data_IF_780068047114
#
_entry.id   IF_780068047114
#
_cell.length_a   1.000
_cell.length_b   1.000
_cell.length_c   1.000
_cell.angle_alpha   90.00
_cell.angle_beta   90.00
_cell.angle_gamma   90.00
#
_symmetry.space_group_name_H-M   'P 1'
#
loop_
_entity.id
_entity.type
_entity.pdbx_description
1 polymer ?
#
# COMPACT_ATOMS: atom_id res chain seq x y z
N UNK A 1 -16.86 -22.06 -14.83
CA UNK A 1 -17.96 -20.84 -14.67
C UNK A 1 -18.93 -21.37 -14.47
N UNK A 2 -19.47 -21.69 -15.15
CA UNK A 2 -21.06 -22.25 -15.79
C UNK A 2 -21.95 -23.17 -14.80
N UNK A 3 -20.99 -23.92 -14.49
CA UNK A 3 -20.74 -25.42 -13.63
C UNK A 3 -21.43 -25.24 -12.22
N UNK A 4 -20.22 -23.72 -11.71
CA UNK A 4 -20.13 -23.33 -10.49
C UNK A 4 -21.95 -22.74 -10.22
N UNK A 5 -22.08 -21.31 -11.55
CA UNK A 5 -23.53 -20.82 -11.59
C UNK A 5 -24.51 -22.25 -11.38
N UNK A 6 -24.90 -23.08 -12.53
CA UNK A 6 -25.31 -23.90 -12.24
C UNK A 6 -25.67 -24.92 -10.80
N UNK A 7 -24.89 -25.19 -10.17
CA UNK A 7 -24.71 -25.63 -8.51
C UNK A 7 -25.50 -24.67 -7.67
N UNK A 8 -25.34 -23.20 -8.25
CA UNK A 8 -25.51 -21.71 -6.81
C UNK A 8 -27.25 -22.08 -7.38
N UNK A 9 -27.57 -22.40 -8.56
CA UNK A 9 -28.87 -21.83 -9.03
C UNK A 9 -29.53 -23.19 -8.65
N UNK A 10 -29.05 -24.49 -8.72
CA UNK A 10 -29.70 -25.85 -7.79
C UNK A 10 -29.66 -25.97 -6.36
N UNK A 11 -29.07 -24.68 -5.85
CA UNK A 11 -29.03 -24.66 -4.70
C UNK A 11 -30.00 -23.95 -4.26
N UNK A 12 -30.64 -22.43 -5.17
CA UNK A 12 -31.13 -21.99 -4.74
C UNK A 12 -32.89 -21.84 -5.53
N UNK A 13 -33.17 -23.41 -5.98
CA UNK A 13 -34.32 -23.51 -6.89
C UNK A 13 -35.58 -23.20 -6.17
N UNK A 14 -35.68 -23.18 -5.20
CA UNK A 14 -36.74 -22.76 -4.48
C UNK A 14 -36.97 -21.99 -3.93
N UNK A 15 -36.29 -20.80 -4.25
CA UNK A 15 -36.26 -19.18 -4.43
C UNK A 15 -37.15 -18.33 -5.98
N UNK A 16 -38.12 -18.14 -5.51
CA UNK A 16 -38.92 -18.13 -6.80
C UNK A 16 -39.62 -16.56 -6.16
N UNK A 17 -39.98 -15.95 -7.85
CA UNK A 17 -40.53 -14.98 -8.14
C UNK A 17 -42.10 -15.70 -7.00
N UNK A 18 -42.63 -14.13 -6.05
CA UNK A 18 -43.91 -14.46 -5.61
C UNK A 18 -45.24 -14.44 -6.65
N UNK A 19 -46.14 -15.40 -6.25
CA UNK A 19 -47.17 -15.41 -7.03
C UNK A 19 -48.39 -15.58 -6.19
N UNK A 20 -49.85 -15.61 -7.00
CA UNK A 20 -50.81 -15.79 -6.46
C UNK A 20 -50.98 -17.06 -5.14
N UNK A 21 -50.33 -17.76 -5.20
CA UNK A 21 -49.92 -18.80 -4.35
C UNK A 21 -49.32 -18.62 -3.46
N UNK A 22 -48.64 -17.61 -3.11
CA UNK A 22 -47.61 -17.82 -2.18
C UNK A 22 -48.02 -16.92 -0.82
N UNK A 23 -48.14 -17.78 0.28
CA UNK A 23 -48.88 -17.31 1.65
C UNK A 23 -48.07 -16.50 2.38
N UNK A 24 -48.85 -15.27 2.66
CA UNK A 24 -48.23 -14.30 3.62
C UNK A 24 -48.25 -14.94 4.98
N UNK A 25 -47.86 -15.65 5.68
CA UNK A 25 -47.74 -15.86 6.73
C UNK A 25 -47.35 -15.02 8.09
N UNK A 26 -48.22 -15.14 8.86
CA UNK A 26 -48.13 -14.27 10.40
C UNK A 26 -46.72 -14.52 10.88
N UNK A 27 -45.95 -15.85 11.01
CA UNK A 27 -44.82 -16.23 11.36
C UNK A 27 -43.40 -16.31 10.60
N UNK A 28 -43.22 -15.08 10.94
CA UNK A 28 -42.24 -14.46 9.90
C UNK A 28 -40.91 -14.78 11.26
N UNK A 29 -39.58 -15.39 11.12
CA UNK A 29 -38.72 -15.20 11.89
C UNK A 29 -37.64 -13.71 10.68
N UNK A 30 -37.32 -12.78 11.38
CA UNK A 30 -36.28 -11.71 10.81
C UNK A 30 -34.85 -11.81 11.58
N UNK A 31 -34.09 -12.59 10.25
CA UNK A 31 -32.96 -12.91 10.32
C UNK A 31 -31.97 -11.61 10.96
N UNK A 32 -30.92 -11.89 11.74
CA UNK A 32 -30.33 -11.06 12.22
C UNK A 32 -29.04 -10.92 11.10
N UNK A 33 -28.34 -9.52 10.71
CA UNK A 33 -26.95 -9.62 10.19
C UNK A 33 -25.99 -10.38 10.12
N UNK A 34 -25.75 -10.89 11.50
CA UNK A 34 -24.84 -11.85 12.20
C UNK A 34 -25.28 -13.16 12.07
N UNK A 35 -26.60 -13.62 11.37
CA UNK A 35 -26.95 -15.02 11.49
C UNK A 35 -26.95 -15.31 9.70
N UNK A 36 -27.13 -14.79 9.11
CA UNK A 36 -27.07 -14.15 7.86
C UNK A 36 -25.36 -14.53 6.86
N UNK A 37 -25.33 -15.49 6.43
CA UNK A 37 -24.53 -15.95 5.98
C UNK A 37 -23.86 -14.50 4.77
N UNK A 38 -25.55 -14.48 4.02
CA UNK A 38 -25.02 -13.17 2.78
C UNK A 38 -25.12 -12.22 2.96
N UNK A 39 -23.81 -11.30 2.92
CA UNK A 39 -23.62 -9.75 2.93
C UNK A 39 -24.59 -9.19 2.05
N UNK A 40 -25.11 -7.79 1.70
CA UNK A 40 -26.12 -7.11 1.29
C UNK A 40 -25.86 -7.37 -0.34
N UNK A 41 -24.72 -7.36 -0.68
CA UNK A 41 -24.36 -7.09 -2.18
C UNK A 41 -24.24 -8.92 -2.73
N UNK A 42 -23.59 -9.70 -1.84
CA UNK A 42 -23.88 -11.44 -2.17
C UNK A 42 -25.40 -11.97 -2.36
N UNK A 43 -26.02 -11.31 -1.60
CA UNK A 43 -28.22 -11.56 -1.86
C UNK A 43 -28.40 -10.64 -3.20
N UNK A 44 -27.90 -9.96 -3.45
CA UNK A 44 -28.04 -9.10 -4.39
C UNK A 44 -27.85 -9.93 -5.80
N UNK A 45 -26.20 -10.15 -5.81
CA UNK A 45 -25.92 -10.77 -6.65
C UNK A 45 -26.70 -12.23 -7.14
N UNK A 46 -26.89 -13.03 -6.16
CA UNK A 46 -27.76 -14.07 -6.61
C UNK A 46 -28.92 -14.28 -6.88
N UNK A 47 -30.20 -13.22 -5.95
CA UNK A 47 -31.48 -13.13 -7.15
C UNK A 47 -31.37 -12.35 -8.30
N UNK A 48 -30.11 -11.41 -8.23
CA UNK A 48 -30.81 -10.86 -9.71
C UNK A 48 -29.38 -11.57 -10.56
N UNK A 49 -28.24 -11.96 -10.96
CA UNK A 49 -26.94 -12.36 -11.73
C UNK A 49 -27.39 -13.71 -11.74
N UNK A 50 -28.32 -14.67 -10.85
CA UNK A 50 -27.83 -16.15 -10.66
C UNK A 50 -29.34 -16.36 -10.83
N UNK A 51 -30.41 -16.15 -9.67
CA UNK A 51 -32.05 -16.47 -10.44
C UNK A 51 -32.45 -15.68 -11.34
N UNK A 52 -31.88 -14.48 -12.02
CA UNK A 52 -33.14 -13.80 -12.84
C UNK A 52 -33.86 -12.48 -12.42
N UNK A 53 -33.65 -12.58 -11.46
CA UNK A 53 -35.10 -11.57 -10.61
C UNK A 53 -34.41 -10.20 -11.15
N UNK A 54 -35.16 -9.82 -11.68
CA UNK A 54 -35.73 -7.97 -11.44
C UNK A 54 -35.35 -7.27 -10.92
N UNK A 55 -34.19 -7.58 -9.79
CA UNK A 55 -33.76 -6.63 -8.59
C UNK A 55 -33.98 -4.84 -9.05
N UNK A 56 -34.52 -4.39 -8.46
CA UNK A 56 -34.35 -2.77 -8.76
C UNK A 56 -33.58 -2.16 -7.77
N UNK A 57 -32.63 -1.48 -8.08
CA UNK A 57 -31.76 -0.72 -7.43
C UNK A 57 -31.96 0.50 -7.08
N UNK A 58 -31.24 1.31 -5.55
CA UNK A 58 -31.37 2.75 -5.51
C UNK A 58 -33.13 2.73 -5.58
N UNK A 59 -33.50 2.63 -4.88
CA UNK A 59 -35.43 2.17 -5.38
C UNK A 59 -35.89 3.65 -4.30
N UNK A 60 -34.66 3.77 -3.15
CA UNK A 60 -35.41 5.27 -2.62
C UNK A 60 -34.28 5.74 -2.20
N UNK A 61 -34.40 7.20 -1.46
CA UNK A 61 -33.53 7.44 -0.53
C UNK A 61 -33.00 6.80 0.76
N UNK A 62 -32.11 6.23 1.13
CA UNK A 62 -31.53 4.81 2.00
C UNK A 62 -32.38 3.95 2.04
N UNK A 63 -32.96 3.04 1.07
CA UNK A 63 -32.90 2.00 0.25
C UNK A 63 -32.05 1.51 -0.83
N UNK A 64 -31.10 1.08 -0.52
CA UNK A 64 -30.22 0.02 -2.02
C UNK A 64 -31.71 -0.60 -2.78
N UNK A 65 -32.26 -1.71 -1.97
CA UNK A 65 -32.73 -2.88 -2.79
C UNK A 65 -33.80 -3.52 -1.69
N UNK A 66 -35.31 -3.64 -2.46
CA UNK A 66 -35.99 -4.81 -1.70
C UNK A 66 -36.24 -6.08 -2.53
N UNK A 67 -36.38 -7.40 -2.30
CA UNK A 67 -36.27 -8.44 -3.10
C UNK A 67 -37.49 -9.11 -2.25
N UNK A 68 -38.48 -9.11 -3.21
CA UNK A 68 -39.43 -10.14 -2.36
C UNK A 68 -39.77 -11.89 -3.24
N UNK A 69 -39.29 -12.29 -2.43
CA UNK A 69 -39.86 -13.99 -3.26
C UNK A 69 -40.48 -15.06 -2.45
N UNK A 70 -41.09 -16.22 -3.08
CA UNK A 70 -41.64 -17.52 -2.47
C UNK A 70 -40.32 -18.54 -1.90
N UNK A 71 -40.65 -18.48 -1.02
CA UNK A 71 -39.81 -20.06 -0.81
C UNK A 71 -40.85 -21.08 -0.41
N UNK A 72 -40.68 -22.20 -1.14
CA UNK A 72 -41.82 -23.27 -1.02
C UNK A 72 -43.15 -22.78 -0.67
N UNK A 73 -43.76 -21.73 -1.04
CA UNK A 73 -45.27 -21.11 -1.01
C UNK A 73 -45.37 -20.61 0.03
N UNK A 74 -44.36 -19.80 0.85
CA UNK A 74 -44.30 -19.04 2.35
C UNK A 74 -42.86 -17.46 1.60
N UNK A 75 -44.34 -16.75 1.42
CA UNK A 75 -43.36 -15.57 1.43
C UNK A 75 -42.18 -14.88 1.96
N UNK A 76 -40.97 -14.75 1.27
CA UNK A 76 -39.85 -14.05 2.14
C UNK A 76 -39.45 -12.23 1.62
N UNK A 77 -38.77 -12.45 2.26
CA UNK A 77 -38.16 -10.63 1.74
C UNK A 77 -37.29 -10.05 2.46
N UNK A 78 -36.01 -9.86 1.66
CA UNK A 78 -34.70 -9.24 1.52
C UNK A 78 -35.05 -7.54 1.60
N UNK A 79 -34.48 -6.62 2.13
CA UNK A 79 -34.11 -5.51 2.05
C UNK A 79 -32.90 -5.03 2.83
N UNK A 80 -32.08 -4.25 1.72
CA UNK A 80 -31.11 -3.04 2.22
C UNK A 80 -31.07 -1.85 2.01
N UNK A 81 -30.49 -1.09 3.70
CA UNK A 81 -30.80 0.45 3.80
C UNK A 81 -30.09 0.64 4.34
N UNK A 82 -29.87 2.21 4.36
CA UNK A 82 -28.58 2.44 4.95
C UNK A 82 -28.12 2.44 6.45
N UNK A 83 -28.68 1.71 7.26
CA UNK A 83 -28.06 1.41 8.23
C UNK A 83 -29.16 0.16 8.58
N UNK A 84 -29.37 -0.84 8.07
CA UNK A 84 -30.51 -1.87 8.58
C UNK A 84 -30.25 -3.14 7.20
N UNK A 85 -30.14 -4.18 7.47
CA UNK A 85 -29.90 -5.82 6.57
C UNK A 85 -30.64 -6.24 7.04
N UNK A 86 -32.40 -6.28 6.44
CA UNK A 86 -33.16 -7.46 7.00
C UNK A 86 -33.95 -8.56 6.12
N UNK A 87 -33.70 -9.91 6.66
CA UNK A 87 -33.80 -10.73 5.91
C UNK A 87 -35.17 -11.33 6.80
N UNK A 88 -36.32 -11.55 6.33
CA UNK A 88 -37.77 -12.05 6.45
C UNK A 88 -37.79 -13.38 5.75
N UNK A 89 -38.01 -14.47 6.46
CA UNK A 89 -38.49 -15.83 6.12
C UNK A 89 -39.29 -16.47 7.22
N UNK A 90 -40.30 -17.20 6.05
CA UNK A 90 -41.54 -18.38 7.43
C UNK A 90 -40.65 -18.92 8.37
N UNK A 91 -40.64 -19.13 9.70
CA UNK A 91 -39.59 -19.49 10.49
C UNK A 91 -39.57 -21.16 10.78
N UNK A 92 -40.35 -21.69 10.23
CA UNK A 92 -40.26 -23.53 9.70
C UNK A 92 -39.34 -23.26 8.75
N UNK A 93 -38.76 -22.61 8.15
CA UNK A 93 -37.52 -22.54 6.90
C UNK A 93 -36.39 -21.97 7.52
N UNK A 94 -36.60 -21.81 8.70
CA UNK A 94 -35.04 -20.23 9.09
C UNK A 94 -33.58 -21.43 9.09
N UNK A 95 -33.81 -22.38 9.74
CA UNK A 95 -32.76 -23.36 9.62
C UNK A 95 -32.18 -23.78 8.53
N UNK A 96 -33.14 -24.36 7.55
CA UNK A 96 -32.48 -25.14 5.89
C UNK A 96 -31.88 -23.72 5.20
N UNK A 97 -33.19 -22.40 5.29
CA UNK A 97 -32.45 -21.78 4.30
C UNK A 97 -31.12 -20.74 4.85
N UNK A 98 -31.03 -21.08 6.11
CA UNK A 98 -29.67 -19.99 6.65
C UNK A 98 -28.30 -21.52 6.14
N UNK A 99 -29.02 -22.65 6.34
CA UNK A 99 -27.81 -23.89 6.08
C UNK A 99 -27.29 -23.67 4.11
N UNK A 100 -28.53 -23.55 3.78
CA UNK A 100 -28.66 -22.89 1.98
C UNK A 100 -27.93 -21.77 1.47
N UNK A 101 -27.75 -21.14 2.44
CA UNK A 101 -27.09 -20.02 1.97
C UNK A 101 -25.82 -20.08 2.76
N UNK A 102 -25.45 -20.83 3.68
CA UNK A 102 -23.53 -20.89 4.12
C UNK A 102 -22.86 -21.87 2.97
N UNK A 103 -24.10 -22.74 2.22
CA UNK A 103 -23.09 -23.34 1.22
C UNK A 103 -23.04 -22.60 -0.26
N UNK A 104 -24.21 -21.57 -0.40
CA UNK A 104 -24.09 -20.63 -1.63
C UNK A 104 -22.74 -19.73 -1.38
N UNK A 105 -22.92 -19.68 0.15
CA UNK A 105 -21.49 -18.62 0.23
C UNK A 105 -20.16 -19.31 -0.26
N UNK A 106 -19.69 -20.37 0.15
CA UNK A 106 -18.82 -20.93 -0.49
C UNK A 106 -18.65 -21.38 -1.42
N UNK A 107 -19.42 -21.45 -2.75
CA UNK A 107 -19.53 -21.56 -3.42
C UNK A 107 -19.36 -20.37 -4.42
N UNK A 108 -20.07 -18.95 -4.26
CA UNK A 108 -20.01 -17.37 -4.30
C UNK A 108 -18.41 -17.45 -4.49
N UNK A 109 -17.36 -17.58 -2.91
CA UNK A 109 -16.36 -17.36 -3.25
C UNK A 109 -15.13 -17.49 -4.18
N UNK A 110 -15.68 -19.35 -4.25
CA UNK A 110 -14.99 -20.17 -5.60
C UNK A 110 -15.32 -18.83 -6.51
N UNK A 111 -16.42 -18.62 -7.47
CA UNK A 111 -16.78 -18.49 -8.79
C UNK A 111 -16.58 -17.06 -8.74
N UNK A 112 -16.38 -16.09 -7.25
CA UNK A 112 -15.62 -14.69 -7.80
C UNK A 112 -14.45 -14.77 -8.10
N UNK A 113 -13.65 -15.52 -7.73
CA UNK A 113 -11.87 -16.07 -7.56
C UNK A 113 -12.00 -16.25 -9.05
N UNK A 114 -12.38 -16.94 -9.55
CA UNK A 114 -12.37 -17.14 -11.38
C UNK A 114 -12.74 -15.77 -11.85
N UNK A 115 -13.94 -15.39 -11.62
CA UNK A 115 -14.32 -14.09 -11.93
C UNK A 115 -13.25 -13.46 -11.86
N UNK A 116 -12.34 -12.79 -10.54
CA UNK A 116 -11.10 -12.08 -10.34
C UNK A 116 -10.23 -12.34 -11.10
N UNK A 117 -9.85 -13.64 -11.55
CA UNK A 117 -8.86 -13.95 -12.26
C UNK A 117 -8.97 -13.55 -13.98
N UNK A 118 -10.24 -13.36 -14.16
CA UNK A 118 -10.09 -13.10 -15.70
C UNK A 118 -9.85 -11.68 -15.88
N UNK A 119 -10.93 -10.71 -14.62
CA UNK A 119 -10.53 -9.40 -14.62
C UNK A 119 -9.11 -8.97 -15.10
N UNK A 120 -8.59 -10.05 -13.22
CA UNK A 120 -6.93 -9.13 -13.62
C UNK A 120 -5.93 -9.48 -14.79
N UNK A 121 -6.42 -10.66 -15.93
CA UNK A 121 -6.05 -10.97 -17.06
C UNK A 121 -6.46 -9.79 -18.28
N UNK A 122 -7.43 -9.57 -17.88
CA UNK A 122 -8.22 -8.25 -18.59
C UNK A 122 -8.34 -7.07 -18.49
N UNK A 123 -7.21 -6.78 -17.45
CA UNK A 123 -7.04 -5.60 -16.89
C UNK A 123 -8.31 -4.08 -16.46
N UNK A 124 -9.03 -5.34 -15.78
CA UNK A 124 -10.37 -4.69 -15.36
C UNK A 124 -10.40 -4.95 -14.03
N UNK A 125 -9.22 -3.67 -13.38
CA UNK A 125 -9.10 -3.70 -11.38
C UNK A 125 -8.71 -2.65 -11.28
N UNK A 126 -8.74 -1.96 -10.48
CA UNK A 126 -8.13 -0.91 -9.76
C UNK A 126 -7.18 -1.20 -8.45
N UNK A 127 -5.90 -0.67 -8.48
CA UNK A 127 -4.85 -0.38 -7.43
C UNK A 127 -5.22 0.49 -6.59
N UNK A 128 -5.48 -0.05 -5.32
CA UNK A 128 -4.93 0.76 -4.27
C UNK A 128 -3.88 1.99 -4.12
N UNK A 129 -4.26 2.79 -3.75
CA UNK A 129 -3.54 4.05 -3.59
C UNK A 129 -3.15 4.34 -2.23
N UNK A 130 -1.93 3.82 -1.83
CA UNK A 130 -1.31 3.62 -0.79
C UNK A 130 -0.46 4.92 -0.33
N UNK A 131 -0.22 5.72 -1.35
CA UNK A 131 0.37 7.22 -1.30
C UNK A 131 0.31 8.10 -0.04
N UNK A 132 -0.45 8.00 0.96
CA UNK A 132 -0.22 8.30 2.19
C UNK A 132 0.45 8.04 3.40
N UNK A 133 0.23 6.63 3.07
CA UNK A 133 0.96 5.44 4.26
C UNK A 133 2.52 5.69 3.85
N UNK A 134 2.83 5.68 2.14
CA UNK A 134 4.64 5.82 2.32
C UNK A 134 4.64 7.56 2.53
N UNK A 135 4.06 8.76 2.29
CA UNK A 135 4.42 10.05 2.37
C UNK A 135 4.67 9.98 3.88
N UNK A 136 3.54 9.76 5.21
CA UNK A 136 4.03 9.33 6.16
C UNK A 136 4.72 9.00 6.83
N UNK A 137 5.42 7.54 6.62
CA UNK A 137 6.10 7.28 6.17
C UNK A 137 7.75 7.80 6.29
N UNK A 138 7.76 7.92 5.10
CA UNK A 138 9.21 9.33 4.71
C UNK A 138 9.21 10.51 5.26
N UNK A 139 8.30 10.85 5.50
CA UNK A 139 7.82 12.71 6.21
C UNK A 139 8.69 12.14 8.05
N UNK A 140 7.71 10.99 8.41
CA UNK A 140 8.15 10.88 9.95
C UNK A 140 9.94 10.55 10.30
N UNK A 141 10.43 9.39 8.94
CA UNK A 141 12.27 9.71 9.56
C UNK A 141 12.79 10.60 8.69
N UNK A 142 12.27 11.61 7.69
CA UNK A 142 12.87 12.15 7.61
C UNK A 142 13.02 13.42 9.25
N UNK A 143 11.55 13.92 9.77
CA UNK A 143 11.59 14.72 10.84
C UNK A 143 12.48 13.91 12.06
N UNK A 144 12.52 13.02 11.95
CA UNK A 144 13.06 12.00 13.42
C UNK A 144 14.58 12.41 13.58
N UNK A 145 15.04 12.28 11.92
CA UNK A 145 16.48 12.75 11.56
C UNK A 145 17.12 13.85 11.92
N UNK A 146 16.18 14.97 11.60
CA UNK A 146 16.68 15.69 12.31
C UNK A 146 16.33 16.52 13.38
N UNK A 147 15.03 15.78 14.37
CA UNK A 147 15.39 15.82 15.61
C UNK A 147 16.89 15.01 16.29
N UNK A 148 17.20 13.85 15.54
CA UNK A 148 18.41 13.55 16.37
C UNK A 148 19.63 14.01 15.83
N UNK A 149 19.35 14.48 14.47
CA UNK A 149 20.65 15.14 14.42
C UNK A 149 20.80 16.98 15.87
N UNK A 150 19.85 17.53 15.37
CA UNK A 150 19.32 18.45 16.89
C UNK A 150 19.77 17.77 17.95
N UNK A 151 19.55 16.57 18.51
CA UNK A 151 19.94 16.17 19.78
C UNK A 151 22.06 15.89 19.86
N UNK A 152 22.23 15.27 18.61
CA UNK A 152 23.49 14.68 18.77
C UNK A 152 24.03 16.33 18.95
N UNK A 153 24.15 17.09 17.94
CA UNK A 153 24.78 18.52 17.90
C UNK A 153 24.64 19.63 19.75
N UNK A 154 23.49 19.33 20.16
CA UNK A 154 23.72 19.76 21.69
C UNK A 154 24.63 18.89 22.45
N UNK A 155 24.65 17.09 22.61
CA UNK A 155 25.14 16.82 23.55
C UNK A 155 26.81 17.12 22.80
N UNK A 156 27.23 17.05 21.58
CA UNK A 156 28.90 17.72 21.08
C UNK A 156 28.96 19.09 21.73
N UNK A 157 27.66 19.85 22.07
CA UNK A 157 28.26 21.21 22.36
C UNK A 157 28.62 21.32 23.78
N UNK A 158 27.78 20.28 24.71
CA UNK A 158 27.54 19.85 26.05
C UNK A 158 28.83 19.20 26.10
N UNK A 159 29.53 18.60 25.68
CA UNK A 159 30.65 17.66 26.22
C UNK A 159 32.12 18.54 26.00
N UNK A 160 32.01 19.56 25.25
CA UNK A 160 33.09 20.97 25.04
C UNK A 160 33.30 21.36 26.45
N UNK A 161 31.63 21.58 27.18
CA UNK A 161 31.47 22.22 28.59
C UNK A 161 31.42 20.99 29.75
N UNK A 162 31.16 20.04 29.95
CA UNK A 162 31.10 18.77 30.68
C UNK A 162 33.09 18.45 30.77
N UNK A 163 33.39 18.26 29.72
CA UNK A 163 34.60 17.88 29.82
C UNK A 163 35.72 19.10 30.80
N UNK A 164 34.85 20.08 30.90
CA UNK A 164 35.90 21.04 32.03
C UNK A 164 34.98 20.85 33.55
N UNK A 165 34.01 21.15 32.74
CA UNK A 165 33.06 21.35 34.69
C UNK A 165 33.29 19.94 35.34
N UNK A 166 33.36 18.01 34.69
CA UNK A 166 33.31 17.14 34.97
C UNK A 166 35.19 17.17 35.48
N UNK A 167 35.72 17.60 35.18
CA UNK A 167 36.98 18.02 35.60
C UNK A 167 37.01 18.35 36.95
N UNK A 168 36.37 19.46 37.11
CA UNK A 168 36.84 20.64 38.16
C UNK A 168 35.66 20.21 39.42
N UNK A 169 34.62 18.72 38.94
CA UNK A 169 33.65 18.30 40.22
C UNK A 169 34.88 17.02 40.54
N UNK A 170 35.23 16.25 40.02
CA UNK A 170 36.03 15.27 40.24
C UNK A 170 37.44 16.03 41.09
N UNK A 171 37.93 16.59 41.25
CA UNK A 171 38.52 17.00 41.98
C UNK A 171 37.80 17.39 43.36
N UNK A 172 36.38 16.97 43.50
CA UNK A 172 35.73 17.42 44.67
C UNK A 172 35.00 16.30 45.68
N UNK A 173 34.61 15.79 44.75
CA UNK A 173 34.14 13.98 45.24
C UNK A 173 34.63 12.99 44.95
N UNK A 174 35.09 12.39 46.17
CA UNK A 174 35.81 11.00 45.76
C UNK A 174 35.14 9.85 46.09
N UNK A 175 33.67 10.15 45.42
CA UNK A 175 33.02 8.86 45.43
C UNK A 175 32.50 7.97 44.26
N UNK A 176 32.70 9.41 42.75
CA UNK A 176 31.91 8.94 41.76
C UNK A 176 33.63 8.58 41.14
N UNK A 177 33.49 7.18 40.58
CA UNK A 177 34.24 7.03 39.16
C UNK A 177 33.96 7.70 37.95
N UNK A 178 35.09 8.02 37.42
CA UNK A 178 35.14 9.08 36.45
C UNK A 178 34.64 8.07 35.13
N UNK A 179 35.40 6.84 35.24
CA UNK A 179 35.23 5.93 34.09
C UNK A 179 33.94 5.17 33.85
N UNK A 180 33.05 5.74 35.19
CA UNK A 180 31.55 4.84 34.93
C UNK A 180 30.45 6.13 34.20
N UNK A 181 31.12 7.16 34.66
CA UNK A 181 30.48 8.52 33.63
C UNK A 181 30.77 8.82 32.32
N UNK A 182 32.01 8.71 32.13
CA UNK A 182 32.65 8.80 30.99
C UNK A 182 31.83 7.73 30.06
N UNK A 183 31.89 6.20 30.18
CA UNK A 183 31.32 5.35 29.52
C UNK A 183 29.67 5.51 29.66
N UNK A 184 28.97 5.76 30.28
CA UNK A 184 27.56 6.29 30.28
C UNK A 184 27.73 7.53 28.99
N UNK A 185 28.06 8.13 29.20
CA UNK A 185 28.09 9.54 28.06
C UNK A 185 28.72 8.76 27.03
N UNK A 186 29.38 7.96 26.27
CA UNK A 186 29.88 7.43 25.51
C UNK A 186 28.74 6.59 24.94
N UNK A 187 28.41 6.06 25.78
CA UNK A 187 27.18 4.77 25.11
C UNK A 187 26.17 5.64 24.90
N UNK A 188 25.66 6.66 25.94
CA UNK A 188 24.94 7.69 24.78
C UNK A 188 24.56 8.28 23.72
N UNK A 189 26.11 8.80 23.38
CA UNK A 189 26.52 9.69 22.76
C UNK A 189 26.33 8.33 21.07
N UNK A 190 27.08 6.75 21.65
CA UNK A 190 26.80 5.85 20.27
C UNK A 190 25.68 5.26 19.85
N UNK A 191 24.97 5.32 20.99
CA UNK A 191 23.11 5.25 20.63
C UNK A 191 22.32 6.48 19.43
N UNK A 192 22.73 7.61 19.82
CA UNK A 192 22.35 8.40 18.81
C UNK A 192 22.81 8.40 17.87
N UNK A 193 24.00 8.33 17.66
CA UNK A 193 24.40 7.82 16.33
C UNK A 193 23.94 6.60 15.91
N UNK A 194 24.08 5.63 16.48
CA UNK A 194 22.94 4.56 15.66
C UNK A 194 22.06 4.77 15.56
N UNK A 195 20.91 5.02 15.77
CA UNK A 195 19.75 5.91 15.93
C UNK A 195 19.57 6.86 15.09
N UNK A 196 20.31 7.57 14.22
CA UNK A 196 20.71 8.71 13.00
C UNK A 196 20.71 7.71 12.24
N UNK A 197 22.18 6.61 11.88
CA UNK A 197 22.22 5.95 11.19
C UNK A 197 20.97 4.85 10.58
N UNK A 198 20.67 3.92 11.50
CA UNK A 198 19.02 3.25 11.23
C UNK A 198 18.05 4.10 10.78
N UNK A 199 18.04 5.46 11.39
CA UNK A 199 16.71 6.22 10.92
C UNK A 199 16.92 6.72 9.79
N UNK A 200 18.26 6.96 8.94
CA UNK A 200 19.02 7.34 7.74
C UNK A 200 18.82 5.85 6.74
N UNK A 201 18.96 4.83 6.77
CA UNK A 201 18.65 3.82 6.35
C UNK A 201 17.19 3.35 6.01
N UNK A 202 16.45 3.50 6.72
CA UNK A 202 15.00 3.46 6.66
C UNK A 202 14.25 4.26 5.69
N UNK A 203 14.65 5.76 6.19
CA UNK A 203 14.70 6.41 5.21
C UNK A 203 14.70 6.27 3.58
N UNK A 204 15.70 5.52 3.15
CA UNK A 204 16.73 5.39 2.08
C UNK A 204 15.21 4.44 1.69
N UNK A 205 15.45 3.01 2.53
CA UNK A 205 14.80 2.37 1.97
C UNK A 205 13.21 2.49 1.78
N UNK A 206 12.66 3.98 2.77
CA UNK A 206 10.92 3.53 2.19
C UNK A 206 11.04 4.93 1.03
N UNK A 207 11.98 5.45 0.90
CA UNK A 207 11.93 6.13 -0.37
C UNK A 207 11.69 5.30 -1.45
N UNK A 208 12.44 4.11 -1.63
CA UNK A 208 12.37 3.19 -2.96
C UNK A 208 11.22 2.69 -2.78
N UNK A 209 10.74 2.45 -1.83
CA UNK A 209 9.04 1.22 -1.71
C UNK A 209 8.22 2.40 -2.08
N UNK A 210 7.97 3.87 -1.64
CA UNK A 210 7.10 4.81 -1.94
C UNK A 210 7.41 5.16 -3.74
N UNK A 211 8.63 5.61 -4.36
CA UNK A 211 8.95 5.78 -5.58
C UNK A 211 8.29 4.59 -5.92
N UNK A 212 8.67 3.06 -6.00
CA UNK A 212 8.23 2.00 -6.36
C UNK A 212 6.57 1.85 -6.80
N UNK A 213 5.86 2.38 -5.64
CA UNK A 213 4.30 2.74 -5.53
C UNK A 213 3.82 3.61 -6.40
N UNK A 214 4.06 4.69 -6.19
CA UNK A 214 3.82 5.86 -7.50
C UNK A 214 4.40 5.18 -9.02
N UNK A 215 5.40 4.49 -9.40
CA UNK A 215 5.55 4.20 -10.73
C UNK A 215 4.52 3.26 -10.82
N UNK A 216 4.44 2.67 -10.09
CA UNK A 216 3.34 1.37 -10.48
C UNK A 216 1.59 2.03 -10.76
N UNK A 217 1.26 3.20 -9.64
CA UNK A 217 0.45 3.40 -10.57
C UNK A 217 0.50 4.35 -11.79
N UNK A 218 1.66 5.19 -12.17
CA UNK A 218 1.62 6.22 -13.06
C UNK A 218 2.03 4.83 -14.01
N UNK A 219 2.79 4.08 -14.14
CA UNK A 219 2.34 3.25 -15.81
C UNK A 219 1.36 3.39 -16.76
N UNK A 220 -0.02 2.72 -16.21
CA UNK A 220 -1.10 2.76 -16.74
C UNK A 220 -1.18 4.25 -17.91
N UNK A 221 -0.75 5.72 -17.28
CA UNK A 221 -0.55 6.86 -17.81
C UNK A 221 0.39 6.95 -18.91
N UNK A 222 1.34 5.72 -18.70
CA UNK A 222 2.80 6.31 -19.53
C UNK A 222 2.21 5.89 -21.53
N UNK A 223 2.91 6.42 -21.99
CA UNK A 223 2.61 6.37 -23.48
C UNK A 223 3.06 4.23 -23.96
N UNK A 224 3.98 4.33 -23.23
CA UNK A 224 4.59 2.73 -23.19
C UNK A 224 3.99 1.52 -22.72
N UNK A 225 2.39 1.76 -22.46
CA UNK A 225 1.27 1.33 -21.55
C UNK A 225 0.63 0.83 -22.70
N UNK A 226 0.16 -0.36 -22.52
CA UNK A 226 -0.52 -1.28 -23.92
C UNK A 226 -1.62 -1.81 -23.15
N UNK A 227 -2.52 -1.34 -23.10
CA UNK A 227 -3.72 -2.36 -22.43
C UNK A 227 -4.10 -3.98 -22.94
N UNK A 228 -3.74 -3.85 -24.35
CA UNK A 228 -3.95 -5.02 -24.90
C UNK A 228 -3.07 -6.01 -24.28
N UNK A 229 -2.02 -6.23 -23.31
CA UNK A 229 -1.51 -6.83 -22.42
C UNK A 229 -1.49 -7.02 -21.03
N UNK A 230 -1.97 -7.88 -20.40
CA UNK A 230 -2.13 -8.14 -18.90
C UNK A 230 -1.57 -6.96 -18.26
N UNK A 231 -2.05 -6.08 -17.33
CA UNK A 231 -0.52 -5.37 -16.53
C UNK A 231 -0.46 -5.78 -14.60
N UNK A 232 -1.41 -7.73 -15.05
CA UNK A 232 -1.08 -7.87 -13.44
C UNK A 232 0.12 -9.26 -14.18
N UNK A 233 0.27 -9.69 -14.93
CA UNK A 233 1.46 -10.40 -15.35
C UNK A 233 2.91 -9.43 -15.56
N UNK A 234 2.80 -8.47 -15.71
CA UNK A 234 4.05 -7.06 -15.74
C UNK A 234 4.48 -7.02 -13.81
N UNK A 235 2.92 -6.72 -13.15
CA UNK A 235 3.15 -6.03 -11.59
C UNK A 235 3.69 -7.20 -10.84
N UNK A 236 3.54 -8.46 -11.23
CA UNK A 236 3.96 -10.06 -10.72
C UNK A 236 5.57 -10.47 -11.01
N UNK A 237 6.29 -9.46 -12.13
CA UNK A 237 7.25 -9.75 -12.72
C UNK A 237 8.37 -9.46 -11.99
N UNK A 238 8.88 -10.34 -10.78
CA UNK A 238 10.11 -9.62 -10.36
C UNK A 238 11.29 -8.95 -10.77
N UNK A 239 11.76 -9.06 -12.21
CA UNK A 239 12.72 -8.22 -13.14
C UNK A 239 12.13 -6.72 -12.98
N UNK A 240 10.99 -6.61 -12.72
CA UNK A 240 10.20 -5.40 -13.20
C UNK A 240 10.33 -4.05 -11.93
N UNK A 241 11.54 -4.21 -11.46
CA UNK A 241 12.20 -3.30 -10.15
C UNK A 241 11.84 -2.01 -10.20
N UNK A 242 11.91 -1.23 -9.51
CA UNK A 242 11.50 0.13 -9.23
C UNK A 242 13.07 1.19 -10.59
N UNK A 243 13.57 0.48 -10.92
CA UNK A 243 14.71 1.17 -11.98
C UNK A 243 13.90 0.82 -13.37
N UNK A 244 13.65 -0.17 -13.57
CA UNK A 244 13.20 -0.70 -14.87
C UNK A 244 11.63 -0.17 -14.74
N UNK A 245 10.76 0.45 -13.75
CA UNK A 245 9.38 1.00 -13.56
C UNK A 245 9.89 2.34 -14.25
N UNK A 246 11.17 3.28 -13.84
CA UNK A 246 11.27 4.21 -14.52
C UNK A 246 11.47 4.44 -15.64
N UNK A 247 12.48 3.47 -16.22
CA UNK A 247 12.62 3.38 -17.58
C UNK A 247 11.28 3.22 -18.53
N UNK A 248 10.47 2.73 -18.10
CA UNK A 248 9.12 2.13 -18.67
C UNK A 248 8.33 3.31 -18.47
N UNK A 249 8.28 4.01 -17.67
CA UNK A 249 7.63 5.31 -17.84
C UNK A 249 8.14 7.11 -18.31
N UNK A 250 9.28 7.07 -18.13
CA UNK A 250 10.47 8.03 -18.79
C UNK A 250 10.90 7.44 -20.15
N UNK A 251 11.52 9.19 -21.12
CA UNK A 251 12.17 8.02 -21.62
C UNK A 251 13.87 8.75 -21.01
N UNK A 252 14.80 8.04 -21.47
CA UNK A 252 15.88 7.82 -20.45
C UNK A 252 16.72 8.72 -20.63
N UNK A 253 16.51 9.77 -22.02
CA UNK A 253 17.49 11.64 -21.53
C UNK A 253 16.92 12.21 -20.68
N UNK A 254 15.25 12.20 -20.93
CA UNK A 254 15.21 12.82 -19.48
C UNK A 254 15.29 12.52 -17.54
N UNK A 255 16.03 11.15 -17.87
CA UNK A 255 16.19 10.62 -16.50
C UNK A 255 17.13 10.24 -16.05
N UNK A 256 18.52 10.21 -16.81
CA UNK A 256 19.47 9.49 -17.37
C UNK A 256 21.18 10.12 -15.86
N UNK A 257 20.51 11.08 -15.54
CA UNK A 257 21.21 11.70 -14.53
C UNK A 257 20.69 11.47 -13.29
N UNK A 258 19.64 11.56 -13.25
CA UNK A 258 19.20 11.30 -11.81
C UNK A 258 19.21 9.94 -11.61
N UNK A 259 18.79 8.96 -12.42
CA UNK A 259 18.73 7.93 -12.32
C UNK A 259 20.25 7.24 -11.86
N UNK A 260 21.14 7.75 -12.71
CA UNK A 260 22.41 6.93 -12.08
C UNK A 260 22.88 7.29 -10.69
N UNK A 261 22.87 8.92 -10.34
CA UNK A 261 22.20 8.88 -8.75
C UNK A 261 21.60 8.24 -7.99
N UNK A 262 20.35 7.80 -8.14
CA UNK A 262 19.77 7.19 -7.42
C UNK A 262 20.12 5.55 -7.37
N UNK A 263 20.13 4.81 -8.57
CA UNK A 263 21.43 3.73 -8.53
C UNK A 263 22.43 3.10 -7.51
N UNK A 264 23.41 4.62 -7.37
CA UNK A 264 24.34 4.92 -6.48
C UNK A 264 23.63 4.91 -5.30
N UNK A 265 23.16 5.23 -4.72
CA UNK A 265 21.90 5.33 -3.44
C UNK A 265 21.95 4.06 -3.12
N UNK A 266 20.86 3.57 -3.81
CA UNK A 266 20.44 1.99 -3.39
C UNK A 266 21.57 1.04 -3.33
N UNK A 267 22.71 1.25 -4.59
CA UNK A 267 24.07 0.11 -4.30
C UNK A 267 24.86 0.52 -2.63
N UNK A 268 25.09 1.80 -2.84
CA UNK A 268 25.86 1.66 -1.40
C UNK A 268 25.06 1.42 -0.15
N UNK A 269 23.50 1.67 0.15
CA UNK A 269 23.34 2.07 1.35
C UNK A 269 22.01 0.47 0.94
N UNK A 270 22.15 -0.21 0.27
CA UNK A 270 21.11 -1.84 0.56
C UNK A 270 21.14 -2.43 1.81
N UNK A 271 19.74 -2.33 2.46
CA UNK A 271 19.63 -2.88 3.80
C UNK A 271 20.72 -3.85 4.32
N UNK A 272 21.73 -3.50 5.52
CA UNK A 272 23.11 -4.00 5.44
C UNK A 272 22.21 -5.33 7.07
N UNK A 273 21.25 -4.87 7.42
CA UNK A 273 21.25 -6.00 8.39
C UNK A 273 19.87 -6.88 7.73
N UNK A 274 19.24 -7.23 6.96
CA UNK A 274 18.80 -7.63 6.21
C UNK A 274 19.51 -9.01 5.49
N UNK A 275 20.68 -8.79 5.03
CA UNK A 275 21.80 -9.20 4.65
C UNK A 275 23.11 -9.86 5.56
N UNK A 276 22.66 -9.88 6.70
CA UNK A 276 23.36 -10.37 7.92
C UNK A 276 25.24 -9.50 7.56
N UNK A 277 24.81 -8.38 7.40
CA UNK A 277 26.01 -7.43 7.09
C UNK A 277 26.78 -7.48 5.94
N UNK A 278 26.50 -8.58 4.89
CA UNK A 278 27.16 -8.77 3.81
C UNK A 278 26.36 -7.54 2.78
N UNK A 279 26.65 -6.24 2.68
CA UNK A 279 26.52 -5.70 1.64
C UNK A 279 26.70 -6.60 0.47
N UNK A 280 26.03 -5.77 -0.66
CA UNK A 280 26.51 -5.94 -1.77
C UNK A 280 28.26 -6.18 -2.33
N UNK A 281 28.76 -4.76 -1.42
CA UNK A 281 30.10 -4.85 -1.31
C UNK A 281 30.50 -6.11 0.01
N UNK A 282 30.82 -6.68 -0.37
CA UNK A 282 32.07 -7.71 0.12
C UNK A 282 33.17 -7.43 0.72
N UNK A 283 33.39 -7.13 1.95
CA UNK A 283 34.38 -6.96 2.75
C UNK A 283 34.97 -8.37 2.53
N UNK A 284 36.40 -8.19 1.78
CA UNK A 284 37.61 -9.43 1.70
C UNK A 284 38.78 -9.09 2.00
N UNK A 285 39.56 -10.01 2.89
CA UNK A 285 40.71 -10.35 2.71
C UNK A 285 41.92 -10.84 1.45
N UNK A 286 42.32 -10.03 0.65
CA UNK A 286 42.87 -10.61 -0.39
C UNK A 286 44.62 -10.95 0.10
N UNK A 287 44.38 -11.86 -0.12
CA UNK A 287 46.17 -12.72 0.40
C UNK A 287 46.84 -12.14 -1.07
N UNK A 288 48.21 -11.19 -0.28
CA UNK A 288 49.02 -10.69 -1.69
C UNK A 288 50.44 -11.39 -0.71
N UNK A 289 51.04 -11.84 -1.81
CA UNK A 289 52.75 -12.90 -1.41
C UNK A 289 53.35 -11.74 -0.68
N UNK A 290 53.85 -12.30 0.37
CA UNK A 290 54.89 -11.60 1.06
C UNK A 290 54.73 -10.05 1.88
N UNK A 291 53.26 -10.16 1.54
CA UNK A 291 52.57 -8.84 2.56
C UNK A 291 51.79 -9.13 3.58
N UNK A 292 50.94 -10.15 3.17
CA UNK A 292 49.97 -10.88 3.85
C UNK A 292 48.23 -10.81 3.39
N UNK A 293 47.48 -10.36 4.63
CA UNK A 293 46.06 -9.84 4.10
C UNK A 293 45.89 -8.47 3.80
N UNK A 294 45.49 -7.96 3.03
CA UNK A 294 45.29 -6.86 2.34
C UNK A 294 43.59 -7.03 2.03
N UNK A 295 42.97 -5.87 3.03
CA UNK A 295 41.57 -5.68 3.33
C UNK A 295 41.45 -4.97 2.26
N UNK A 296 40.26 -5.55 1.51
CA UNK A 296 39.57 -4.98 -0.09
C UNK A 296 38.01 -4.78 0.19
N UNK A 297 37.39 -3.85 -0.55
CA UNK A 297 35.51 -4.00 -1.03
C UNK A 297 35.61 -4.37 -2.33
N UNK A 298 34.92 -5.62 -2.42
CA UNK A 298 34.39 -5.86 -3.57
C UNK A 298 32.88 -5.49 -3.97
N UNK A 299 32.59 -4.56 -4.86
CA UNK A 299 31.17 -4.38 -5.37
C UNK A 299 31.20 -4.85 -7.02
N UNK A 300 29.49 -4.21 -7.15
CA UNK A 300 29.42 -5.47 -8.36
C UNK A 300 29.98 -4.62 -9.77
N UNK A 301 30.49 -3.18 -9.44
CA UNK A 301 31.29 -2.15 -10.46
C UNK A 301 32.26 -1.86 -10.01
N UNK A 302 33.12 -2.28 -8.98
CA UNK A 302 34.41 -1.91 -8.00
C UNK A 302 35.08 -2.40 -7.51
N UNK A 303 36.23 -2.43 -7.44
CA UNK A 303 37.32 -2.86 -6.06
C UNK A 303 38.06 -1.79 -5.33
N UNK A 304 37.88 -1.61 -4.21
CA UNK A 304 38.53 -0.66 -3.73
C UNK A 304 40.07 -0.96 -2.49
N UNK A 305 40.64 -0.84 -2.09
CA UNK A 305 41.71 -0.97 -1.31
C UNK A 305 41.39 -0.35 0.16
N UNK A 306 41.81 -0.50 1.17
CA UNK A 306 42.07 0.32 2.13
C UNK A 306 42.48 1.05 2.04
N UNK A 307 42.10 2.76 1.93
CA UNK A 307 42.33 4.04 2.02
C UNK A 307 42.81 4.31 3.67
N UNK A 308 43.65 4.69 4.32
CA UNK A 308 44.06 5.39 5.67
C UNK A 308 43.03 5.94 5.29
N UNK A 309 41.96 6.04 6.40
CA UNK A 309 40.82 7.09 6.25
C UNK A 309 39.44 6.85 5.61
N UNK A 310 39.63 5.91 5.64
CA UNK A 310 38.31 4.89 5.38
C UNK A 310 37.18 5.33 6.51
N UNK A 311 36.82 6.96 7.02
CA UNK A 311 35.76 7.29 7.79
C UNK A 311 34.97 6.51 6.92
N UNK A 312 34.53 5.72 7.40
CA UNK A 312 33.20 4.95 7.20
C UNK A 312 32.19 5.58 5.94
N UNK A 313 31.38 5.38 5.33
CA UNK A 313 30.53 5.98 4.60
C UNK A 313 29.29 5.85 5.49
N UNK A 314 29.61 6.78 6.73
CA UNK A 314 29.00 6.53 7.45
C UNK A 314 27.61 7.91 7.47
N UNK A 315 26.71 7.08 7.01
CA UNK A 315 25.47 7.96 6.93
C UNK A 315 25.37 8.54 7.54
N UNK A 316 25.35 10.06 7.56
CA UNK A 316 25.71 10.77 8.23
C UNK A 316 24.17 12.16 7.89
N UNK A 317 24.21 13.33 8.53
CA UNK A 317 23.23 14.28 8.54
C UNK A 317 23.43 15.14 6.87
N UNK A 318 25.21 14.96 6.59
CA UNK A 318 25.34 15.91 5.54
C UNK A 318 24.88 14.66 4.22
N UNK A 319 25.27 13.72 3.98
CA UNK A 319 24.56 12.66 3.30
C UNK A 319 23.53 12.25 3.42
N UNK A 320 22.95 12.14 4.45
CA UNK A 320 21.17 12.33 4.16
C UNK A 320 21.07 13.91 3.67
N UNK A 321 21.16 14.90 3.71
CA UNK A 321 21.05 16.44 2.92
C UNK A 321 20.78 16.44 1.79
N UNK A 322 22.11 15.68 1.25
CA UNK A 322 22.28 15.05 0.19
C UNK A 322 21.23 14.36 -1.01
N UNK A 323 21.05 13.65 -0.16
CA UNK A 323 19.86 12.45 -0.85
C UNK A 323 18.74 13.05 -0.98
N UNK A 324 18.36 13.33 0.18
CA UNK A 324 16.69 13.87 0.11
C UNK A 324 17.35 15.25 -1.26
N UNK A 325 17.84 15.96 -0.92
CA UNK A 325 17.84 16.54 -2.61
C UNK A 325 17.55 15.96 -3.59
N UNK A 326 18.12 14.86 -3.30
CA UNK A 326 17.90 14.12 -5.14
C UNK A 326 16.70 13.71 -4.91
N UNK A 327 16.08 13.05 -4.04
CA UNK A 327 15.00 12.25 -4.11
C UNK A 327 13.67 13.15 -4.33
N UNK A 328 13.54 14.75 -3.53
CA UNK A 328 12.84 15.80 -3.93
C UNK A 328 12.61 15.88 -5.48
N UNK A 329 14.06 16.25 -6.13
CA UNK A 329 14.30 16.32 -7.38
C UNK A 329 13.25 14.98 -8.16
N UNK A 330 13.32 14.21 -8.02
CA UNK A 330 12.38 12.97 -8.31
C UNK A 330 11.34 12.86 -8.21
N UNK A 331 10.23 13.38 -6.97
CA UNK A 331 9.01 14.09 -7.10
C UNK A 331 8.51 15.39 -7.95
N UNK A 332 9.63 16.14 -7.71
CA UNK A 332 9.92 17.36 -8.26
C UNK A 332 9.73 17.29 -10.15
N UNK A 333 10.08 15.94 -10.66
CA UNK A 333 10.00 15.70 -12.10
C UNK A 333 8.89 14.81 -12.53
N UNK A 334 8.51 14.37 -11.33
CA UNK A 334 6.90 13.25 -11.34
C UNK A 334 6.23 14.04 -11.42
N UNK A 335 5.65 15.34 -10.56
CA UNK A 335 5.11 16.26 -10.94
C UNK A 335 5.05 17.07 -11.97
N UNK A 336 6.15 17.58 -12.71
CA UNK A 336 6.50 17.99 -13.90
C UNK A 336 6.00 17.41 -14.93
N UNK A 337 5.99 16.16 -15.08
CA UNK A 337 6.00 15.65 -16.45
C UNK A 337 5.08 14.43 -16.15
N UNK A 338 4.15 14.34 -14.82
CA UNK A 338 2.86 13.07 -15.11
C UNK A 338 1.85 14.53 -14.38
N UNK A 339 1.83 15.31 -14.12
CA UNK A 339 1.25 16.71 -13.28
C UNK A 339 -0.33 16.30 -13.13
N UNK A 340 -1.13 15.86 -14.19
CA UNK A 340 -2.52 15.46 -14.01
C UNK A 340 -2.55 13.64 -12.65
N UNK A 341 -1.84 12.84 -13.49
CA UNK A 341 -2.47 11.73 -13.00
C UNK A 341 -1.25 12.30 -11.65
N UNK A 342 -0.49 13.08 -10.89
CA UNK A 342 0.18 13.08 -9.54
C UNK A 342 -0.97 13.60 -8.61
N UNK A 343 -1.70 14.47 -9.39
CA UNK A 343 -2.66 15.11 -8.64
C UNK A 343 -3.82 13.84 -7.94
N UNK A 344 -4.14 12.77 -9.13
CA UNK A 344 -5.44 11.77 -8.34
C UNK A 344 -4.63 10.98 -7.58
N UNK A 345 -2.86 11.13 -7.57
CA UNK A 345 -2.52 9.74 -6.87
C UNK A 345 -2.05 10.75 -5.75
N UNK A 346 -2.13 12.01 -5.36
CA UNK A 346 -1.65 12.96 -4.19
C UNK A 346 -3.12 13.17 -3.38
N UNK A 347 -4.06 12.67 -4.21
CA UNK A 347 -5.85 12.68 -3.45
C UNK A 347 -6.14 11.39 -3.42
N UNK A 348 -4.80 10.80 -3.29
CA UNK A 348 -5.26 8.83 -2.36
C UNK A 348 -6.30 8.08 -3.80
N UNK A 349 -6.92 8.88 -4.95
CA UNK A 349 -7.55 8.14 -6.02
C UNK A 349 -7.10 6.98 -6.62
N UNK A 350 -7.49 5.79 -6.04
CA UNK A 350 -7.21 4.26 -6.88
C UNK A 350 -7.49 4.61 -8.19
N UNK A 351 -6.34 3.96 -8.93
CA UNK A 351 -5.75 3.83 -9.92
C UNK A 351 -6.50 2.40 -10.60
N UNK A 352 -7.44 2.83 -11.79
CA UNK A 352 -7.64 2.21 -12.41
C UNK A 352 -6.67 1.82 -13.73
N UNK A 353 -6.40 0.25 -14.10
CA UNK A 353 -5.54 -0.10 -15.06
C UNK A 353 -6.05 0.61 -16.62
N UNK A 354 -7.68 1.00 -16.43
CA UNK A 354 -7.70 1.68 -17.63
C UNK A 354 -8.05 3.00 -17.32
N UNK A 355 -7.23 4.18 -17.61
CA UNK A 355 -6.87 4.99 -17.31
C UNK A 355 -7.67 6.37 -17.80
N UNK A 356 -8.83 5.56 -18.86
CA UNK A 356 -9.37 6.31 -19.31
C UNK A 356 -10.50 7.41 -18.87
N UNK A 357 -11.29 6.18 -18.30
CA UNK A 357 -12.33 6.90 -17.20
C UNK A 357 -11.95 8.06 -16.70
N UNK A 358 -10.18 7.98 -15.97
CA UNK A 358 -9.51 9.53 -15.35
C UNK A 358 -9.35 10.79 -16.44
N UNK A 359 -8.84 10.22 -17.20
CA UNK A 359 -8.18 11.24 -18.02
C UNK A 359 -8.97 11.54 -19.55
N UNK A 360 -10.15 11.15 -19.54
CA UNK A 360 -11.63 11.29 -20.86
C UNK A 360 -12.03 13.30 -20.36
N UNK A 361 -11.33 14.19 -21.51
CA UNK A 361 -12.01 15.82 -21.05
C UNK A 361 -10.90 16.23 -20.04
N UNK A 362 -9.87 15.79 -19.53
CA UNK A 362 -9.27 16.64 -18.79
C UNK A 362 -8.10 17.20 -19.72
N UNK A 363 -8.26 18.67 -19.37
CA UNK A 363 -7.52 19.76 -19.80
C UNK A 363 -6.45 20.46 -19.46
N UNK A 364 -7.01 20.78 -18.16
CA UNK A 364 -6.76 21.57 -17.04
C UNK A 364 -6.64 20.69 -16.09
N UNK A 365 -6.06 21.74 -14.39
CA UNK A 365 -5.37 21.05 -13.55
C UNK A 365 -6.97 21.41 -12.37
N UNK A 366 -8.22 22.29 -13.07
CA UNK A 366 -9.61 22.24 -12.42
C UNK A 366 -10.11 20.99 -12.50
N UNK A 367 -9.76 20.83 -14.41
CA UNK A 367 -10.97 19.54 -14.75
C UNK A 367 -10.60 18.36 -13.63
N UNK A 368 -8.99 18.08 -13.74
CA UNK A 368 -8.89 17.11 -12.72
C UNK A 368 -9.13 17.13 -11.28
N UNK A 369 -9.23 18.28 -10.43
CA UNK A 369 -9.74 18.85 -9.06
C UNK A 369 -11.48 18.66 -9.35
N UNK A 370 -12.23 18.93 -10.48
CA UNK A 370 -13.60 18.60 -10.53
C UNK A 370 -14.14 17.05 -10.46
N UNK A 371 -13.07 16.51 -11.10
CA UNK A 371 -13.22 15.09 -11.54
C UNK A 371 -12.98 14.41 -9.49
N UNK A 372 -11.85 14.67 -9.41
CA UNK A 372 -11.63 13.83 -7.69
C UNK A 372 -12.52 14.52 -6.75
N UNK A 373 -13.25 15.85 -6.44
CA UNK A 373 -14.97 16.38 -5.98
C UNK A 373 -16.10 15.14 -6.44
N UNK A 374 -15.77 14.98 -7.62
CA UNK A 374 -17.33 14.36 -7.97
C UNK A 374 -16.96 12.91 -7.59
N UNK A 375 -15.59 12.26 -7.49
CA UNK A 375 -15.74 10.54 -7.46
C UNK A 375 -15.77 10.47 -5.61
N UNK A 376 -15.51 11.45 -5.14
CA UNK A 376 -15.95 11.99 -3.42
C UNK A 376 -17.07 12.10 -3.38
N UNK A 377 -17.88 13.04 -4.11
CA UNK A 377 -19.27 13.01 -4.15
C UNK A 377 -19.66 11.69 -4.40
N UNK A 378 -19.50 10.99 -5.78
CA UNK A 378 -20.30 9.95 -5.69
C UNK A 378 -19.86 8.94 -4.68
N UNK A 379 -18.94 8.84 -4.06
CA UNK A 379 -18.53 7.73 -2.88
C UNK A 379 -19.22 7.76 -1.88
N UNK A 380 -19.30 9.14 -1.55
CA UNK A 380 -20.12 9.41 -0.24
C UNK A 380 -21.67 9.00 -0.56
N UNK A 381 -22.14 9.71 -1.40
CA UNK A 381 -23.44 9.33 -1.85
C UNK A 381 -23.50 7.57 -1.93
N UNK A 382 -23.24 7.32 -2.20
CA UNK A 382 -23.08 5.64 -2.81
C UNK A 382 -23.09 4.88 -0.81
N UNK A 383 -22.10 5.21 -0.14
CA UNK A 383 -22.13 4.76 1.22
C UNK A 383 -23.13 5.75 2.24
N UNK A 384 -23.45 6.86 1.97
CA UNK A 384 -25.33 7.26 2.59
C UNK A 384 -26.14 7.38 2.10
N UNK A 385 -26.27 5.86 0.82
CA UNK A 385 -27.27 5.74 0.28
C UNK A 385 -28.20 7.08 -0.43
N UNK A 386 -27.50 7.93 -0.86
CA UNK A 386 -28.43 9.55 -1.26
C UNK A 386 -28.70 9.14 -2.96
N UNK A 387 -29.60 8.66 -3.68
CA UNK A 387 -29.57 8.24 -4.78
C UNK A 387 -29.71 9.64 -5.71
#
# INVERSE_FOLDING_TARGET
MDDKINKIKDLLKYFTNVDENTINTDNFYEVSYYENPLNPDLMEYCFNNILDFKVKKRVFEKINYIIKFDYKGTYGCVAHRKLSYIFYIDKDYKDEVLEILSIVKNELEELFLDISKISLNNNNFTMENEYLYYFEKFTFYEERIYKLNKKYNSIKDLSKIECKSVKSKLLQDKEVSYTMEYNKYHNRKRELVNELLYSIESYIDVFYSFLEHILTLLYPFSSKFDLAKSYFELIHNPRWTWDKKLTDIFELDDISTLLGELRKIKEIHRNRNAHGKFSRELKVYAHIDDFGRYPLYVGKQYLKGFTEGYKDIKLDFKLFLKYRNIFYKMFDLLEEKYLYPMIYINNYIDIPVDVSSLMKDINSKEDVEARIDRIDYEINNQLNMDW
#
